data_IF_934826259123
#
_entry.id   IF_934826259123
#
_cell.length_a   1.000
_cell.length_b   1.000
_cell.length_c   1.000
_cell.angle_alpha   90.00
_cell.angle_beta   90.00
_cell.angle_gamma   90.00
#
_symmetry.space_group_name_H-M   'P 1'
#
loop_
_entity.id
_entity.type
_entity.pdbx_description
1 polymer ?
#
# COMPACT_ATOMS: atom_id res chain seq x y z
N UNK A 1 -10.27 48.46 -36.62
CA UNK A 1 -11.55 47.43 -35.83
C UNK A 1 -12.85 48.68 -35.29
N UNK A 2 -13.98 48.70 -36.27
CA UNK A 2 -15.77 49.05 -36.04
C UNK A 2 -15.98 48.42 -34.80
N UNK A 3 -16.10 48.87 -33.22
CA UNK A 3 -16.91 48.17 -32.55
C UNK A 3 -18.33 47.59 -33.00
N UNK A 4 -18.77 46.86 -32.73
CA UNK A 4 -19.97 46.09 -32.79
C UNK A 4 -20.60 47.01 -31.77
N UNK A 5 -21.75 47.65 -33.18
CA UNK A 5 -22.74 48.64 -32.42
C UNK A 5 -23.73 48.02 -31.56
N UNK A 6 -23.66 48.69 -30.53
CA UNK A 6 -24.93 48.09 -29.11
C UNK A 6 -26.05 48.02 -29.37
N UNK A 7 -27.12 46.61 -30.15
CA UNK A 7 -28.34 46.16 -30.45
C UNK A 7 -29.26 46.92 -29.33
N UNK A 8 -28.78 47.35 -28.02
CA UNK A 8 -29.51 48.01 -27.31
C UNK A 8 -29.39 49.55 -27.31
N UNK A 9 -28.92 50.21 -28.10
CA UNK A 9 -28.99 51.46 -27.81
C UNK A 9 -29.88 52.22 -29.50
N UNK A 10 -30.86 51.43 -30.21
CA UNK A 10 -31.64 51.82 -31.04
C UNK A 10 -32.59 53.00 -30.38
N UNK A 11 -32.30 54.34 -30.49
CA UNK A 11 -33.37 55.20 -30.30
C UNK A 11 -34.64 54.81 -30.74
N UNK A 12 -35.71 54.85 -30.29
CA UNK A 12 -37.32 54.18 -30.08
C UNK A 12 -37.84 55.08 -31.27
N UNK A 13 -38.24 54.84 -32.54
CA UNK A 13 -38.85 55.62 -33.57
C UNK A 13 -39.93 56.52 -33.02
N UNK A 14 -40.12 57.78 -33.78
CA UNK A 14 -41.38 58.11 -33.49
C UNK A 14 -42.62 57.72 -33.80
N UNK A 15 -42.88 57.06 -34.55
CA UNK A 15 -44.05 56.14 -35.05
C UNK A 15 -44.32 55.14 -33.66
N UNK A 16 -43.88 54.71 -32.54
CA UNK A 16 -44.62 53.79 -31.72
C UNK A 16 -45.23 53.98 -30.78
N UNK A 17 -45.97 53.88 -30.37
CA UNK A 17 -46.63 53.82 -29.68
C UNK A 17 -46.78 55.10 -28.47
N UNK A 18 -45.44 53.99 -27.99
CA UNK A 18 -44.98 54.31 -26.38
C UNK A 18 -44.57 55.50 -26.59
N UNK A 19 -43.66 55.77 -27.73
CA UNK A 19 -42.95 57.15 -28.09
C UNK A 19 -43.83 58.52 -28.01
N UNK A 20 -45.16 58.24 -28.83
CA UNK A 20 -46.21 59.23 -28.67
C UNK A 20 -46.55 59.16 -27.56
N UNK A 21 -47.12 58.12 -26.46
CA UNK A 21 -47.77 58.30 -25.26
C UNK A 21 -47.05 59.50 -24.35
N UNK A 22 -46.17 59.39 -24.64
CA UNK A 22 -44.51 59.50 -23.43
C UNK A 22 -44.52 61.38 -23.79
N UNK A 23 -44.20 61.68 -25.49
CA UNK A 23 -44.48 62.82 -25.36
C UNK A 23 -45.42 63.65 -25.24
N UNK A 24 -46.91 62.94 -25.38
CA UNK A 24 -47.92 64.03 -24.67
C UNK A 24 -47.91 64.26 -23.57
N UNK A 25 -46.91 63.61 -23.04
CA UNK A 25 -47.16 63.45 -21.15
C UNK A 25 -45.82 64.45 -21.36
N UNK A 26 -45.81 65.44 -21.56
CA UNK A 26 -44.42 66.15 -21.98
C UNK A 26 -42.92 65.59 -21.54
N UNK A 27 -42.30 64.65 -22.03
CA UNK A 27 -41.63 64.29 -22.43
C UNK A 27 -40.96 64.49 -23.55
N UNK A 28 -39.44 64.95 -23.65
CA UNK A 28 -38.75 65.84 -24.60
C UNK A 28 -37.85 64.32 -25.12
N UNK A 29 -37.67 64.19 -26.51
CA UNK A 29 -36.59 63.37 -27.03
C UNK A 29 -35.39 63.51 -26.67
N UNK A 30 -34.55 62.57 -26.47
CA UNK A 30 -33.24 63.44 -26.03
C UNK A 30 -33.09 63.46 -24.40
N UNK A 31 -34.12 64.07 -23.51
CA UNK A 31 -33.92 64.24 -22.26
C UNK A 31 -34.13 63.12 -21.52
N UNK A 32 -33.21 62.90 -20.08
CA UNK A 32 -33.92 62.02 -19.11
C UNK A 32 -35.28 62.11 -18.57
N UNK A 33 -35.68 61.07 -17.76
CA UNK A 33 -37.30 61.34 -17.01
C UNK A 33 -36.94 61.64 -15.79
N UNK A 34 -37.70 62.41 -15.53
CA UNK A 34 -37.78 63.23 -13.59
C UNK A 34 -37.81 64.52 -14.02
N UNK A 35 -38.17 65.08 -12.81
CA UNK A 35 -38.32 66.54 -12.25
C UNK A 35 -37.38 68.05 -12.58
N UNK A 36 -36.11 67.15 -12.82
CA UNK A 36 -35.10 67.90 -13.46
C UNK A 36 -34.12 67.57 -15.13
N UNK A 37 -35.07 66.67 -15.21
CA UNK A 37 -34.44 65.57 -17.03
C UNK A 37 -33.68 64.65 -15.78
N UNK A 38 -33.00 64.20 -14.78
CA UNK A 38 -32.04 63.98 -14.41
C UNK A 38 -31.56 62.38 -14.77
N UNK A 39 -33.12 61.27 -15.52
CA UNK A 39 -33.15 59.97 -15.81
C UNK A 39 -32.20 59.56 -16.83
N UNK A 40 -31.43 58.25 -16.49
CA UNK A 40 -31.03 57.97 -17.70
C UNK A 40 -31.37 57.71 -19.44
N UNK A 41 -30.69 58.06 -20.02
CA UNK A 41 -30.88 57.99 -21.33
C UNK A 41 -31.05 56.90 -21.96
N UNK A 42 -29.77 55.80 -21.66
CA UNK A 42 -29.75 54.73 -22.23
C UNK A 42 -30.23 53.67 -21.13
N UNK A 43 -31.02 52.31 -21.60
CA UNK A 43 -31.29 51.41 -20.82
C UNK A 43 -30.12 50.98 -20.22
N UNK A 44 -30.45 50.44 -18.72
CA UNK A 44 -29.15 49.63 -18.06
C UNK A 44 -28.77 48.44 -18.73
N UNK A 45 -27.82 48.11 -19.20
CA UNK A 45 -27.28 46.76 -19.77
C UNK A 45 -27.19 45.39 -18.32
N UNK A 46 -28.12 44.66 -18.60
CA UNK A 46 -28.31 43.47 -17.32
C UNK A 46 -27.28 41.84 -18.17
N UNK A 47 -25.92 41.83 -17.94
CA UNK A 47 -25.53 40.59 -18.30
C UNK A 47 -26.15 39.78 -17.41
N UNK A 48 -27.21 38.90 -17.79
CA UNK A 48 -27.21 37.22 -17.27
C UNK A 48 -25.87 36.49 -17.19
N UNK A 49 -25.60 35.94 -16.06
CA UNK A 49 -24.83 34.98 -16.00
C UNK A 49 -25.19 33.65 -16.49
N UNK A 50 -24.89 33.48 -17.34
CA UNK A 50 -25.01 32.14 -17.97
C UNK A 50 -24.21 30.77 -17.25
N UNK A 51 -22.97 31.28 -16.23
CA UNK A 51 -22.24 30.12 -15.52
C UNK A 51 -22.95 29.94 -14.22
N UNK A 52 -22.81 28.65 -13.92
CA UNK A 52 -22.97 28.12 -12.55
C UNK A 52 -22.47 28.61 -11.55
N UNK A 53 -21.24 29.08 -11.84
CA UNK A 53 -19.77 29.12 -10.78
C UNK A 53 -20.35 30.70 -9.91
N UNK A 54 -19.54 30.30 -8.47
CA UNK A 54 -19.19 31.72 -7.96
C UNK A 54 -19.33 32.89 -8.93
N UNK A 55 -19.35 33.85 -8.65
CA UNK A 55 -18.63 35.44 -9.01
C UNK A 55 -17.44 35.29 -8.47
N UNK A 56 -16.34 35.76 -9.23
CA UNK A 56 -15.27 35.84 -8.95
C UNK A 56 -14.22 34.67 -9.32
N UNK A 57 -15.19 33.49 -9.14
CA UNK A 57 -14.03 31.80 -9.22
C UNK A 57 -14.00 31.70 -10.55
N UNK A 58 -14.34 31.74 -11.71
CA UNK A 58 -13.77 32.05 -12.98
C UNK A 58 -12.54 32.91 -12.83
N UNK A 59 -12.45 34.15 -12.47
CA UNK A 59 -11.20 34.63 -12.82
C UNK A 59 -9.93 34.05 -11.80
N UNK A 60 -10.40 33.58 -10.51
CA UNK A 60 -9.63 32.74 -9.90
C UNK A 60 -8.86 31.32 -10.35
N UNK A 61 -9.73 30.58 -11.29
CA UNK A 61 -9.52 29.56 -12.41
C UNK A 61 -8.76 30.08 -12.89
N UNK A 62 -9.01 31.11 -13.69
CA UNK A 62 -7.95 31.58 -14.90
C UNK A 62 -6.25 31.85 -14.17
N UNK A 63 -6.31 32.27 -13.25
CA UNK A 63 -5.15 32.65 -12.51
C UNK A 63 -4.49 31.35 -11.96
N UNK A 64 -5.09 30.31 -11.74
CA UNK A 64 -4.70 29.05 -11.22
C UNK A 64 -4.25 28.25 -12.14
N UNK A 65 -5.12 28.17 -13.28
CA UNK A 65 -4.69 27.68 -14.53
C UNK A 65 -3.23 28.08 -15.06
N UNK A 66 -3.54 29.42 -15.20
CA UNK A 66 -2.21 30.35 -15.73
C UNK A 66 -1.24 30.31 -15.20
N UNK A 67 -1.15 30.27 -13.90
CA UNK A 67 0.07 30.00 -13.03
C UNK A 67 0.91 28.58 -13.07
N UNK A 68 -0.11 27.72 -13.45
CA UNK A 68 0.35 26.06 -13.42
C UNK A 68 0.75 26.38 -15.04
N UNK A 69 0.67 26.78 -16.02
CA UNK A 69 0.77 26.70 -17.26
C UNK A 69 1.57 27.71 -17.49
N UNK A 70 1.89 28.52 -16.69
CA UNK A 70 2.72 29.77 -17.39
C UNK A 70 4.38 29.70 -17.61
N UNK A 71 4.63 28.30 -16.85
CA UNK A 71 6.04 28.13 -17.10
C UNK A 71 6.09 26.43 -17.02
N UNK A 72 6.73 25.72 -17.93
CA UNK A 72 7.09 24.36 -18.32
C UNK A 72 8.12 24.09 -16.73
N UNK A 73 7.51 23.17 -15.86
CA UNK A 73 7.74 22.88 -14.54
C UNK A 73 9.10 22.42 -15.12
N UNK A 74 10.42 23.24 -14.56
CA UNK A 74 11.96 23.05 -15.02
C UNK A 74 12.57 21.31 -14.56
N UNK A 75 13.31 20.66 -15.49
CA UNK A 75 13.46 19.53 -15.02
C UNK A 75 14.40 19.14 -13.61
N UNK A 76 14.60 18.45 -12.47
CA UNK A 76 15.23 18.37 -11.68
C UNK A 76 16.59 18.49 -12.02
N UNK A 77 16.98 17.71 -12.83
CA UNK A 77 18.60 18.07 -13.96
C UNK A 77 18.58 19.19 -14.40
N UNK A 78 17.88 20.19 -14.82
CA UNK A 78 17.73 21.53 -15.46
C UNK A 78 18.21 22.73 -14.00
N UNK A 79 17.21 22.06 -12.96
CA UNK A 79 17.35 22.89 -11.64
C UNK A 79 18.84 22.42 -10.87
N UNK A 80 18.87 21.59 -11.13
CA UNK A 80 20.73 20.91 -10.28
C UNK A 80 21.61 21.39 -11.63
N UNK A 81 21.34 21.74 -12.67
CA UNK A 81 22.38 21.91 -13.66
C UNK A 81 22.41 24.09 -13.18
N UNK A 82 21.61 24.64 -13.67
CA UNK A 82 21.57 25.96 -13.18
C UNK A 82 21.51 26.46 -11.75
N UNK A 83 21.91 25.45 -10.98
CA UNK A 83 22.03 25.65 -9.14
C UNK A 83 23.64 26.91 -8.74
N UNK A 84 23.38 27.56 -8.08
CA UNK A 84 24.47 28.51 -7.59
C UNK A 84 25.43 27.59 -6.81
N UNK A 85 26.74 27.70 -6.89
CA UNK A 85 27.43 27.48 -5.44
C UNK A 85 26.63 27.15 -4.13
N UNK A 86 25.93 28.70 -3.56
CA UNK A 86 25.62 28.17 -2.56
C UNK A 86 24.45 26.89 -2.35
N UNK A 87 23.51 27.39 -3.17
CA UNK A 87 22.35 26.33 -3.64
C UNK A 87 22.86 24.65 -3.73
N UNK A 88 24.44 24.06 -4.40
CA UNK A 88 24.46 23.21 -4.06
C UNK A 88 25.34 23.15 -2.31
N UNK A 89 25.81 23.86 -1.60
CA UNK A 89 26.37 23.54 -0.54
C UNK A 89 25.28 23.16 0.33
N UNK A 90 24.27 24.01 0.24
CA UNK A 90 22.87 23.78 1.48
C UNK A 90 22.25 22.66 1.00
N UNK A 91 22.42 22.08 -0.24
CA UNK A 91 21.96 20.76 -0.50
C UNK A 91 22.92 19.46 0.04
N UNK A 92 24.42 19.97 -0.17
CA UNK A 92 25.01 18.61 0.65
C UNK A 92 24.92 19.26 2.13
N UNK A 93 24.61 19.70 2.24
CA UNK A 93 24.91 20.12 4.32
C UNK A 93 23.47 19.66 4.83
N UNK A 94 22.02 19.56 3.89
CA UNK A 94 21.04 18.91 4.17
C UNK A 94 21.08 17.29 3.91
N UNK A 95 21.74 16.97 2.79
CA UNK A 95 22.06 15.50 2.47
C UNK A 95 22.79 15.17 3.65
N UNK A 96 23.96 15.46 3.89
CA UNK A 96 24.96 15.02 5.52
C UNK A 96 23.88 15.51 6.77
N UNK A 97 23.41 16.22 6.93
CA UNK A 97 22.44 16.40 8.04
C UNK A 97 21.25 15.13 8.12
N UNK A 98 20.43 15.28 6.65
CA UNK A 98 19.70 13.68 6.55
C UNK A 98 20.45 12.37 6.70
N UNK A 99 21.84 12.22 6.69
CA UNK A 99 22.31 11.57 6.89
C UNK A 99 22.75 10.96 8.08
N UNK A 100 23.09 12.27 9.01
CA UNK A 100 23.52 12.25 10.58
C UNK A 100 22.36 11.61 11.19
N UNK A 101 21.05 12.34 10.75
CA UNK A 101 19.81 12.07 11.79
C UNK A 101 19.70 10.65 11.35
N UNK A 102 19.34 10.22 10.28
CA UNK A 102 19.27 8.76 10.14
C UNK A 102 20.30 8.14 11.05
N UNK A 103 21.84 8.28 11.20
CA UNK A 103 22.35 7.53 11.70
C UNK A 103 21.93 7.36 13.38
N UNK A 104 21.78 9.07 13.32
CA UNK A 104 21.24 8.80 15.15
C UNK A 104 20.11 8.05 15.15
N UNK A 105 19.16 8.44 14.30
CA UNK A 105 17.95 7.95 14.55
C UNK A 105 18.20 5.58 14.78
N UNK A 106 19.09 5.31 13.92
CA UNK A 106 19.67 3.84 13.96
C UNK A 106 20.10 3.63 15.15
N UNK A 107 21.05 5.03 15.72
CA UNK A 107 21.70 4.55 16.95
C UNK A 107 20.69 4.14 18.14
N UNK A 108 19.82 5.44 18.45
CA UNK A 108 18.86 4.64 19.26
C UNK A 108 17.96 3.83 19.05
N UNK A 109 17.95 3.55 18.27
CA UNK A 109 16.63 2.33 17.58
C UNK A 109 17.73 1.10 17.86
N UNK A 110 18.59 1.10 18.04
CA UNK A 110 19.89 -0.14 17.93
C UNK A 110 19.59 -0.53 19.88
N UNK A 111 19.41 0.37 20.66
CA UNK A 111 19.72 0.57 22.38
C UNK A 111 18.00 -0.68 22.73
N UNK A 112 17.34 -0.90 21.63
CA UNK A 112 16.04 -1.47 21.90
C UNK A 112 16.02 -2.63 20.91
N UNK A 113 17.30 -3.58 21.12
CA UNK A 113 17.07 -4.44 19.79
C UNK A 113 17.69 -5.69 20.97
N UNK A 114 17.15 -6.54 20.67
CA UNK A 114 17.35 -7.64 21.61
C UNK A 114 18.17 -8.72 20.50
N UNK A 115 19.31 -8.90 20.43
CA UNK A 115 19.38 -10.02 19.83
C UNK A 115 20.27 -11.45 19.64
N UNK A 116 19.29 -11.92 21.17
CA UNK A 116 19.17 -13.08 21.63
C UNK A 116 17.68 -13.71 20.48
N UNK A 117 16.95 -12.65 20.91
CA UNK A 117 15.32 -13.07 19.71
C UNK A 117 15.36 -12.56 19.03
N UNK A 118 15.92 -12.09 18.57
CA UNK A 118 15.80 -10.78 16.90
C UNK A 118 14.92 -10.33 16.91
N UNK A 119 14.21 -9.37 17.82
CA UNK A 119 12.97 -8.82 18.14
C UNK A 119 13.60 -7.21 18.60
N UNK A 120 13.18 -6.37 17.37
CA UNK A 120 13.60 -4.84 17.48
C UNK A 120 11.98 -3.99 18.48
N UNK A 121 12.10 -3.29 19.34
CA UNK A 121 11.79 -2.54 20.62
C UNK A 121 11.58 -1.29 20.06
N UNK A 122 10.18 -0.69 20.43
CA UNK A 122 10.28 0.56 19.96
C UNK A 122 10.39 1.81 21.32
N UNK A 123 9.39 1.02 22.37
CA UNK A 123 9.63 1.41 23.54
C UNK A 123 10.23 0.79 24.33
N UNK A 124 11.17 1.92 25.27
CA UNK A 124 12.22 1.65 26.52
C UNK A 124 11.00 0.10 27.44
N UNK A 125 9.80 0.52 28.08
CA UNK A 125 9.09 0.01 29.30
C UNK A 125 8.93 -1.21 28.13
N UNK A 126 8.58 -1.63 26.83
CA UNK A 126 8.62 -2.81 25.91
C UNK A 126 9.81 -3.48 26.11
N UNK A 127 10.95 -3.14 26.11
CA UNK A 127 12.21 -3.62 25.94
C UNK A 127 12.78 -3.96 27.12
N UNK A 128 12.17 -3.54 28.70
CA UNK A 128 12.43 -3.90 29.18
C UNK A 128 11.57 -5.27 30.16
N UNK A 129 10.49 -5.33 29.55
CA UNK A 129 9.27 -5.71 29.69
C UNK A 129 10.46 -7.56 29.31
N UNK A 130 10.54 -7.49 28.09
CA UNK A 130 10.97 -8.51 27.03
C UNK A 130 12.58 -8.82 28.21
N UNK A 131 13.22 -8.54 28.70
CA UNK A 131 14.19 -9.01 29.14
C UNK A 131 13.77 -9.58 30.19
N UNK A 132 13.12 -9.07 30.95
CA UNK A 132 12.57 -9.95 32.17
C UNK A 132 11.72 -11.32 32.25
N UNK A 133 11.37 -11.63 30.75
CA UNK A 133 10.33 -12.34 30.58
C UNK A 133 10.94 -13.81 30.17
N UNK A 134 10.22 -15.27 30.78
CA UNK A 134 10.62 -16.23 30.77
C UNK A 134 11.17 -16.42 29.61
N UNK A 135 10.83 -16.65 28.43
CA UNK A 135 10.94 -16.75 27.19
C UNK A 135 12.52 -16.42 27.01
N UNK A 136 12.73 -15.31 27.10
CA UNK A 136 14.08 -14.06 27.07
C UNK A 136 14.94 -14.98 28.29
N UNK A 137 15.03 -15.53 29.44
CA UNK A 137 15.73 -15.47 30.25
C UNK A 137 16.01 -17.09 29.79
N UNK A 138 15.27 -17.61 29.65
CA UNK A 138 15.14 -19.27 29.19
C UNK A 138 16.52 -19.33 27.65
N UNK A 139 15.96 -18.47 26.99
CA UNK A 139 16.90 -18.67 25.90
C UNK A 139 18.41 -17.60 26.03
N UNK A 140 18.34 -16.95 26.88
CA UNK A 140 19.79 -16.14 27.74
C UNK A 140 20.52 -17.18 27.89
N UNK A 141 19.62 -18.40 29.03
CA UNK A 141 20.46 -19.31 29.52
C UNK A 141 21.02 -20.28 28.68
N UNK A 142 20.59 -21.03 27.91
CA UNK A 142 20.66 -21.89 26.52
C UNK A 142 21.89 -21.36 25.95
N UNK A 143 21.91 -20.11 25.58
CA UNK A 143 23.13 -19.08 25.06
C UNK A 143 24.08 -19.37 25.62
N UNK A 144 24.24 -18.96 27.06
CA UNK A 144 24.98 -19.42 27.91
C UNK A 144 25.58 -20.79 28.29
N UNK A 145 24.99 -21.26 28.32
CA UNK A 145 25.25 -23.19 28.22
C UNK A 145 25.97 -23.45 26.83
N UNK A 146 25.39 -23.26 25.29
CA UNK A 146 26.29 -23.40 24.62
C UNK A 146 27.40 -22.89 24.12
N UNK A 147 27.49 -21.53 24.96
CA UNK A 147 28.67 -20.73 24.82
C UNK A 147 30.13 -21.39 25.28
N UNK A 148 30.08 -21.90 26.62
CA UNK A 148 30.43 -22.54 27.99
C UNK A 148 31.09 -23.54 27.48
N UNK A 149 29.77 -24.45 26.52
CA UNK A 149 30.16 -25.94 26.00
C UNK A 149 30.28 -25.78 24.42
N UNK A 150 30.74 -25.32 23.80
CA UNK A 150 31.20 -25.13 22.85
C UNK A 150 30.64 -26.76 21.79
N UNK A 151 29.78 -27.34 21.16
CA UNK A 151 29.82 -28.51 20.20
C UNK A 151 31.37 -28.51 19.35
N UNK A 152 32.07 -29.19 19.87
CA UNK A 152 33.82 -29.24 18.65
C UNK A 152 32.83 -29.37 17.52
N UNK A 153 33.89 -28.28 16.67
CA UNK A 153 33.46 -27.89 15.05
C UNK A 153 33.07 -29.82 14.41
N UNK A 154 33.60 -30.31 14.71
CA UNK A 154 33.71 -31.62 14.02
C UNK A 154 32.60 -32.69 14.67
N UNK A 155 31.75 -32.70 15.58
CA UNK A 155 30.96 -32.93 16.22
C UNK A 155 29.98 -33.99 15.85
N UNK A 156 29.40 -33.19 14.54
CA UNK A 156 28.05 -33.15 13.97
C UNK A 156 29.04 -34.22 12.57
N UNK A 157 30.17 -34.04 12.29
CA UNK A 157 30.53 -34.51 11.00
C UNK A 157 31.37 -35.75 11.77
N UNK A 158 31.65 -35.95 13.01
CA UNK A 158 32.12 -37.14 13.29
C UNK A 158 30.60 -38.22 13.58
N UNK A 159 29.18 -37.27 14.35
CA UNK A 159 28.31 -38.25 14.59
C UNK A 159 27.57 -38.87 13.26
N UNK A 160 27.41 -37.89 11.90
CA UNK A 160 27.40 -38.20 11.01
C UNK A 160 28.09 -39.55 9.98
N UNK A 161 28.95 -39.35 10.31
CA UNK A 161 30.00 -40.77 9.77
C UNK A 161 29.80 -41.65 10.96
N UNK A 162 29.41 -41.96 12.06
CA UNK A 162 29.23 -42.53 12.62
C UNK A 162 27.09 -42.90 12.62
N UNK A 163 26.67 -42.22 12.14
CA UNK A 163 25.34 -42.85 11.48
C UNK A 163 25.40 -43.59 10.24
N UNK A 164 25.99 -43.34 9.44
CA UNK A 164 26.81 -44.00 8.36
C UNK A 164 27.36 -45.66 8.42
N UNK A 165 27.98 -45.71 9.59
CA UNK A 165 28.65 -46.87 9.75
C UNK A 165 27.65 -47.63 10.11
N UNK A 166 26.99 -47.38 11.08
CA UNK A 166 25.33 -47.83 12.34
C UNK A 166 24.62 -48.60 11.15
N UNK A 167 24.44 -47.54 10.12
CA UNK A 167 23.10 -47.65 9.01
C UNK A 167 23.72 -49.04 7.99
N UNK A 168 25.17 -49.17 7.59
CA UNK A 168 25.26 -50.23 7.05
C UNK A 168 25.60 -51.35 7.80
N UNK A 169 26.30 -51.02 9.03
CA UNK A 169 26.48 -52.40 9.18
C UNK A 169 24.31 -53.31 9.96
N UNK A 170 23.20 -52.11 10.17
CA UNK A 170 22.24 -52.42 10.11
C UNK A 170 21.71 -53.34 8.79
N UNK A 171 22.10 -52.78 7.79
CA UNK A 171 21.59 -53.14 6.34
C UNK A 171 22.34 -54.63 5.74
N UNK A 172 23.47 -54.81 6.62
CA UNK A 172 24.19 -56.06 6.57
C UNK A 172 23.38 -57.05 7.56
N UNK A 173 23.46 -56.78 8.76
CA UNK A 173 22.31 -57.62 9.56
C UNK A 173 21.51 -58.22 8.80
N UNK A 174 20.71 -56.97 8.60
CA UNK A 174 19.60 -57.32 7.88
C UNK A 174 19.09 -58.27 6.67
N UNK A 175 19.93 -58.02 5.75
CA UNK A 175 20.49 -58.80 4.29
C UNK A 175 20.92 -59.96 5.14
N UNK A 176 21.46 -60.94 5.64
CA UNK A 176 21.93 -61.61 6.41
C UNK A 176 20.93 -62.85 7.22
N UNK A 177 19.57 -61.86 8.02
CA UNK A 177 18.89 -62.11 8.40
C UNK A 177 17.93 -62.97 7.48
N UNK A 178 17.86 -61.98 6.42
CA UNK A 178 17.22 -62.60 4.97
C UNK A 178 17.31 -63.45 4.48
N UNK A 179 19.19 -63.42 4.27
CA UNK A 179 19.41 -64.82 3.80
C UNK A 179 19.36 -65.96 4.83
N UNK A 180 19.06 -65.75 5.97
CA UNK A 180 19.28 -66.73 7.46
C UNK A 180 17.45 -67.56 7.01
N UNK A 181 16.75 -66.25 6.78
CA UNK A 181 14.96 -66.86 6.66
C UNK A 181 15.03 -67.60 4.84
N UNK A 182 15.85 -67.36 4.30
CA UNK A 182 15.76 -67.67 2.90
C UNK A 182 16.66 -69.55 2.79
N UNK A 183 17.23 -69.96 3.76
CA UNK A 183 17.70 -70.94 3.72
C UNK A 183 17.24 -71.82 5.01
N UNK A 184 15.93 -71.51 5.31
CA UNK A 184 15.34 -72.42 6.13
C UNK A 184 13.99 -72.98 5.53
N UNK A 185 14.15 -73.54 4.62
CA UNK A 185 12.54 -74.62 4.36
C UNK A 185 13.12 -76.12 4.09
N UNK A 186 13.26 -76.99 5.14
CA UNK A 186 12.30 -78.53 4.85
C UNK A 186 11.79 -79.08 6.36
N UNK A 187 10.73 -78.83 6.14
CA UNK A 187 10.24 -80.33 6.63
C UNK A 187 9.95 -80.56 8.34
N UNK A 188 9.57 -80.77 9.19
CA UNK A 188 7.63 -80.95 8.93
C UNK A 188 7.00 -80.90 10.61
N UNK A 189 5.78 -80.47 10.37
CA UNK A 189 5.03 -81.43 11.59
C UNK A 189 5.08 -81.81 12.73
N UNK A 190 4.06 -81.92 13.80
CA UNK A 190 2.79 -81.76 13.83
C UNK A 190 2.22 -81.34 15.39
N UNK A 191 1.00 -81.65 15.61
CA UNK A 191 0.38 -81.45 16.77
C UNK A 191 0.40 -80.89 17.95
N UNK A 192 -0.98 -80.23 18.77
CA UNK A 192 -2.29 -80.55 18.16
C UNK A 192 -2.91 -79.77 20.12
N UNK A 193 -3.66 -78.57 19.90
CA UNK A 193 -4.65 -78.80 21.30
C UNK A 193 -4.40 -78.91 22.86
N UNK A 194 -5.32 -77.98 23.20
CA UNK A 194 -6.34 -77.09 23.00
C UNK A 194 -6.47 -76.00 24.59
N UNK A 195 -7.09 -75.33 24.45
CA UNK A 195 -7.82 -74.97 25.81
C UNK A 195 -7.53 -73.56 26.79
N UNK A 196 -8.06 -72.56 26.95
CA UNK A 196 -9.10 -72.14 27.20
C UNK A 196 -9.40 -70.73 27.03
N UNK A 197 -10.66 -70.82 26.58
CA UNK A 197 -11.58 -69.73 27.07
C UNK A 197 -11.27 -67.97 27.90
N UNK A 198 -11.72 -67.10 27.50
CA UNK A 198 -12.51 -66.12 27.29
C UNK A 198 -13.26 -64.75 26.93
N UNK A 199 -14.02 -64.86 25.67
CA UNK A 199 -13.84 -62.90 25.84
C UNK A 199 -15.41 -62.73 26.42
N UNK A 200 -15.49 -61.36 26.80
CA UNK A 200 -16.55 -61.02 26.26
C UNK A 200 -16.55 -59.63 25.45
N UNK A 201 -17.68 -59.24 24.59
CA UNK A 201 -17.98 -58.38 23.78
C UNK A 201 -17.64 -57.00 23.83
N UNK A 202 -17.17 -55.56 23.13
CA UNK A 202 -17.62 -55.13 22.20
C UNK A 202 -19.13 -54.21 21.97
N UNK A 203 -18.76 -52.72 21.95
CA UNK A 203 -19.54 -51.88 21.23
C UNK A 203 -18.99 -50.60 20.83
N UNK A 204 -19.06 -49.95 20.12
CA UNK A 204 -18.52 -49.27 18.72
C UNK A 204 -18.46 -47.71 18.73
N UNK A 205 -17.87 -47.17 17.88
CA UNK A 205 -17.26 -45.92 17.72
C UNK A 205 -16.22 -45.32 17.08
N UNK A 206 -16.79 -45.64 15.50
CA UNK A 206 -16.24 -44.33 14.52
C UNK A 206 -14.73 -44.42 14.14
N UNK A 207 -14.25 -44.72 12.94
CA UNK A 207 -13.16 -44.20 12.46
C UNK A 207 -13.33 -42.51 12.13
N UNK A 208 -12.31 -41.87 12.42
CA UNK A 208 -12.00 -40.45 11.34
C UNK A 208 -11.00 -41.24 10.36
N UNK A 209 -11.28 -40.08 9.03
CA UNK A 209 -11.10 -40.21 7.55
C UNK A 209 -9.71 -39.64 7.99
N UNK A 210 -9.26 -40.42 6.78
CA UNK A 210 -7.78 -39.03 6.40
C UNK A 210 -7.63 -38.16 5.61
N UNK A 211 -7.19 -37.33 6.27
CA UNK A 211 -7.33 -35.86 5.58
C UNK A 211 -6.42 -35.92 4.65
N UNK A 212 -6.50 -35.53 3.84
CA UNK A 212 -5.34 -35.07 2.11
C UNK A 212 -5.54 -34.09 2.14
N UNK A 213 -3.98 -33.79 2.18
CA UNK A 213 -3.04 -31.83 1.97
C UNK A 213 -2.97 -32.30 0.39
N UNK A 214 -3.80 -31.98 -0.11
CA UNK A 214 -3.92 -31.57 -1.06
C UNK A 214 -2.91 -29.31 -1.44
N UNK A 215 -2.08 -29.48 -1.65
CA UNK A 215 -1.34 -27.87 -2.36
C UNK A 215 -1.73 -27.39 -3.38
N UNK A 216 -2.73 -26.61 -3.46
CA UNK A 216 -2.95 -25.98 -5.09
C UNK A 216 -2.36 -24.70 -4.69
N UNK A 217 -1.31 -24.40 -5.83
CA UNK A 217 -1.32 -23.03 -6.12
C UNK A 217 -1.94 -22.05 -6.59
N UNK A 218 -2.01 -21.39 -6.71
CA UNK A 218 -3.04 -20.08 -7.65
C UNK A 218 -1.70 -19.18 -8.07
N UNK A 219 -1.95 -18.58 -9.43
CA UNK A 219 -1.00 -17.48 -9.50
C UNK A 219 -1.52 -16.44 -9.80
N UNK A 220 -1.17 -15.06 -9.19
CA UNK A 220 -1.65 -14.34 -8.83
C UNK A 220 -1.22 -12.96 -9.96
N UNK A 221 -2.22 -12.92 -11.35
CA UNK A 221 -1.96 -12.01 -12.17
C UNK A 221 -2.80 -10.68 -11.74
N UNK A 222 -2.41 -9.09 -12.47
CA UNK A 222 -2.56 -7.96 -12.12
C UNK A 222 -3.65 -7.91 -12.57
N UNK A 223 -4.89 -7.49 -11.89
CA UNK A 223 -6.34 -6.75 -11.96
C UNK A 223 -5.99 -5.52 -12.72
N UNK A 224 -6.25 -5.99 -14.02
CA UNK A 224 -6.81 -4.58 -15.30
C UNK A 224 -8.01 -4.17 -14.76
N UNK A 225 -8.18 -3.14 -14.61
CA UNK A 225 -9.50 -1.68 -14.02
C UNK A 225 -9.48 -1.42 -15.66
N UNK A 226 -10.85 -2.30 -16.35
CA UNK A 226 -11.08 -1.66 -17.72
C UNK A 226 -12.10 -0.33 -17.40
N UNK A 227 -11.46 0.66 -17.92
CA UNK A 227 -12.61 1.63 -18.00
C UNK A 227 -13.31 1.68 -19.17
N UNK A 228 -14.42 1.18 -19.42
CA UNK A 228 -15.40 1.42 -20.60
C UNK A 228 -16.07 2.57 -20.46
N UNK A 229 -15.37 3.09 -21.79
CA UNK A 229 -15.90 4.74 -22.52
C UNK A 229 -17.04 3.95 -23.50
N UNK A 230 -18.43 4.04 -23.35
CA UNK A 230 -19.23 3.89 -24.35
C UNK A 230 -19.70 5.45 -25.05
N UNK A 231 -19.56 5.42 -25.90
CA UNK A 231 -20.01 6.82 -26.90
C UNK A 231 -21.31 6.78 -27.15
N UNK A 232 -22.11 7.94 -26.73
CA UNK A 232 -23.22 8.63 -27.13
C UNK A 232 -23.58 8.67 -28.45
N UNK A 233 -24.97 7.61 -29.21
CA UNK A 233 -25.23 8.77 -30.30
C UNK A 233 -25.09 10.06 -30.93
N UNK A 234 -25.20 10.77 -31.42
CA UNK A 234 -26.27 11.88 -32.13
C UNK A 234 -26.73 11.52 -33.36
#
# INVERSE_FOLDING_TARGET
MQEPSSPWSTSCSSNNIGYRLLAKQGWVQGTGLGARRQGRLEPVIVDLKGDVLGLGKAEQFDEYHAASTARPKASMAEILANATDQEREQRQLEHTNKRLIQQEVKANLAVFYCGLCDKQYHKAPEYEAHLSSYDHNHKKRFAEMRRSHPRPANADAQRDRERRREQKELERIQKAALQRTAGSVSVATDSSAASASTSPAVLPGKAPAPVAFGFKKKPSGPRAFNFNLSPKPS
#
